data_IF_507948994757
#
_entry.id   IF_507948994757
#
_cell.length_a   1.000
_cell.length_b   1.000
_cell.length_c   1.000
_cell.angle_alpha   90.00
_cell.angle_beta   90.00
_cell.angle_gamma   90.00
#
_symmetry.space_group_name_H-M   'P 1'
#
loop_
_entity.id
_entity.type
_entity.pdbx_description
1 polymer ?
#
# COMPACT_ATOMS: atom_id res chain seq x y z
N UNK A 1 57.67 -4.14 -19.71
CA UNK A 1 56.75 -4.35 -18.52
C UNK A 1 55.36 -3.40 -19.42
N UNK A 2 54.44 -4.40 -20.19
CA UNK A 2 53.77 -3.48 -20.90
C UNK A 2 52.46 -4.39 -21.64
N UNK A 3 52.37 -5.90 -21.30
CA UNK A 3 51.68 -6.52 -21.75
C UNK A 3 51.22 -6.99 -20.91
N UNK A 4 51.43 -7.97 -19.46
CA UNK A 4 51.09 -8.49 -18.19
C UNK A 4 49.88 -6.96 -17.82
N UNK A 5 50.18 -5.66 -17.52
CA UNK A 5 49.28 -4.83 -17.27
C UNK A 5 47.98 -4.41 -17.76
N UNK A 6 48.09 -4.77 -19.10
CA UNK A 6 47.26 -4.50 -20.66
C UNK A 6 45.80 -5.53 -20.45
N UNK A 7 46.17 -6.83 -20.02
CA UNK A 7 45.45 -8.11 -19.61
C UNK A 7 44.79 -7.70 -18.48
N UNK A 8 45.42 -7.75 -17.19
CA UNK A 8 44.81 -7.25 -16.22
C UNK A 8 43.96 -6.38 -16.01
N UNK A 9 43.61 -5.49 -16.37
CA UNK A 9 43.06 -4.14 -16.35
C UNK A 9 42.02 -4.53 -17.92
N UNK A 10 42.02 -5.46 -18.64
CA UNK A 10 41.06 -5.79 -19.33
C UNK A 10 40.08 -6.49 -18.74
N UNK A 11 40.85 -7.37 -18.18
CA UNK A 11 40.02 -8.60 -17.40
C UNK A 11 39.28 -7.66 -15.89
N UNK A 12 40.32 -6.92 -15.77
CA UNK A 12 38.96 -5.98 -14.51
C UNK A 12 38.16 -5.07 -14.67
N UNK A 13 38.31 -4.59 -15.80
CA UNK A 13 37.03 -4.01 -16.81
C UNK A 13 35.73 -4.85 -17.08
N UNK A 14 36.49 -6.09 -17.76
CA UNK A 14 35.32 -7.27 -17.65
C UNK A 14 34.63 -7.33 -16.63
N UNK A 15 35.72 -8.09 -15.55
CA UNK A 15 34.86 -8.00 -14.27
C UNK A 15 34.01 -6.95 -13.46
N UNK A 16 33.80 -5.63 -14.20
CA UNK A 16 33.37 -4.79 -13.57
C UNK A 16 32.30 -4.31 -13.99
N UNK A 17 32.20 -5.41 -15.58
CA UNK A 17 30.96 -5.03 -16.74
C UNK A 17 29.47 -5.62 -16.43
N UNK A 18 30.27 -7.49 -15.98
CA UNK A 18 29.30 -8.06 -15.35
C UNK A 18 28.30 -7.41 -14.08
N UNK A 19 27.93 -6.55 -14.35
CA UNK A 19 26.58 -6.30 -13.66
C UNK A 19 25.43 -7.05 -14.05
N UNK A 20 25.41 -8.63 -13.33
CA UNK A 20 24.46 -9.60 -13.43
C UNK A 20 23.09 -8.72 -13.62
N UNK A 21 22.38 -8.75 -14.66
CA UNK A 21 21.36 -8.02 -14.89
C UNK A 21 20.19 -9.39 -14.67
N UNK A 22 20.61 -9.90 -13.73
CA UNK A 22 19.46 -10.88 -12.99
C UNK A 22 17.27 -10.08 -13.39
N UNK A 23 17.22 -10.98 -14.59
CA UNK A 23 15.98 -10.80 -14.05
C UNK A 23 15.10 -10.67 -12.77
N UNK A 24 14.38 -9.92 -12.35
CA UNK A 24 13.79 -9.51 -11.31
C UNK A 24 12.59 -10.38 -10.91
N UNK A 25 12.56 -11.25 -10.28
CA UNK A 25 11.71 -12.45 -9.65
C UNK A 25 10.43 -11.75 -9.36
N UNK A 26 9.04 -11.49 -9.50
CA UNK A 26 7.98 -11.37 -8.78
C UNK A 26 7.24 -12.35 -8.57
N UNK A 27 6.26 -12.66 -7.26
CA UNK A 27 5.35 -13.25 -7.33
C UNK A 27 4.23 -12.61 -7.11
N UNK A 28 3.14 -13.25 -8.02
CA UNK A 28 1.60 -13.07 -8.20
C UNK A 28 0.63 -14.05 -7.60
N UNK A 29 -0.30 -13.75 -6.28
CA UNK A 29 -0.95 -14.28 -5.92
C UNK A 29 -2.23 -15.02 -6.95
N UNK A 30 -2.64 -16.27 -6.89
CA UNK A 30 -3.57 -16.57 -6.99
C UNK A 30 -4.98 -16.28 -7.01
N UNK A 31 -6.53 -16.42 -7.14
CA UNK A 31 -7.77 -16.41 -6.79
C UNK A 31 -7.96 -17.45 -5.78
N UNK A 32 -7.59 -18.05 -5.92
CA UNK A 32 -7.50 -19.05 -4.78
C UNK A 32 -6.79 -18.58 -3.12
N UNK A 33 -6.28 -17.35 -3.12
CA UNK A 33 -6.02 -16.82 -1.78
C UNK A 33 -6.87 -15.48 -1.57
N UNK A 34 -6.94 -15.14 -0.13
CA UNK A 34 -7.67 -14.18 -0.23
C UNK A 34 -7.30 -12.47 -0.80
N UNK A 35 -8.05 -11.73 -1.49
CA UNK A 35 -7.38 -10.29 -1.85
C UNK A 35 -6.35 -9.87 -0.71
N UNK A 36 -6.21 -9.95 0.36
CA UNK A 36 -5.68 -8.90 1.34
C UNK A 36 -4.33 -9.76 1.15
N UNK A 37 -4.17 -11.07 1.40
CA UNK A 37 -2.62 -11.74 1.09
C UNK A 37 -2.32 -11.47 -0.33
N UNK A 38 -2.68 -10.97 -1.15
CA UNK A 38 -2.62 -11.24 -2.62
C UNK A 38 -2.12 -9.58 -2.53
N UNK A 39 -2.93 -8.52 -1.88
CA UNK A 39 -2.16 -6.98 -2.27
C UNK A 39 -0.74 -7.19 -0.95
N UNK A 40 -0.83 -7.69 -0.23
CA UNK A 40 0.05 -7.86 0.36
C UNK A 40 1.63 -8.12 -0.03
N UNK A 41 1.63 -9.19 -0.84
CA UNK A 41 2.27 -9.79 -1.10
C UNK A 41 3.18 -8.58 -2.23
N UNK A 42 2.01 -8.34 -3.09
CA UNK A 42 2.36 -7.43 -4.26
C UNK A 42 2.83 -6.02 -4.07
N UNK A 43 2.86 -5.79 -2.97
CA UNK A 43 2.85 -4.02 -2.13
C UNK A 43 4.69 -4.66 -1.86
N UNK A 44 4.94 -6.06 -0.94
CA UNK A 44 5.90 -5.64 -0.21
C UNK A 44 6.94 -6.44 -1.67
N UNK A 45 6.64 -6.74 -2.73
CA UNK A 45 7.60 -6.92 -4.15
C UNK A 45 7.79 -5.53 -4.96
N UNK A 46 6.47 -4.87 -4.61
CA UNK A 46 7.09 -3.15 -5.35
C UNK A 46 7.39 -2.37 -4.53
N UNK A 47 7.55 -2.50 -3.72
CA UNK A 47 8.37 -1.15 -2.51
C UNK A 47 9.58 -1.84 -2.27
N UNK A 48 10.27 -3.11 -2.56
CA UNK A 48 11.47 -3.64 -2.23
C UNK A 48 11.52 -4.69 -3.04
N UNK A 49 12.48 -4.56 -4.14
CA UNK A 49 13.04 -5.62 -5.52
C UNK A 49 13.53 -6.63 -5.23
N UNK A 50 14.35 -6.45 -3.59
CA UNK A 50 15.21 -7.55 -3.28
C UNK A 50 14.55 -8.61 -2.21
N UNK A 51 13.28 -8.10 -2.07
CA UNK A 51 12.78 -8.97 -0.89
C UNK A 51 12.26 -10.02 -1.43
N UNK A 52 12.08 -10.62 -2.66
CA UNK A 52 11.57 -11.95 -2.86
C UNK A 52 12.30 -13.41 -2.63
N UNK A 53 13.54 -13.08 -2.51
CA UNK A 53 14.68 -13.86 -1.82
C UNK A 53 14.13 -14.52 -0.54
N UNK A 54 13.71 -13.35 -0.01
CA UNK A 54 13.53 -13.04 1.54
C UNK A 54 12.28 -14.15 1.63
N UNK A 55 10.91 -13.88 1.08
CA UNK A 55 9.97 -14.37 1.64
C UNK A 55 9.55 -15.24 0.44
N UNK A 56 10.36 -15.68 -0.58
CA UNK A 56 9.66 -17.16 -0.41
C UNK A 56 10.42 -17.98 -0.16
N UNK A 57 10.93 -18.80 1.04
CA UNK A 57 10.55 -19.85 1.71
C UNK A 57 8.77 -19.94 2.22
N UNK A 58 8.51 -18.44 2.56
CA UNK A 58 7.26 -18.49 3.07
C UNK A 58 5.98 -18.97 2.69
N UNK A 59 6.22 -18.28 0.94
CA UNK A 59 5.29 -18.73 -0.18
C UNK A 59 5.38 -20.52 -0.71
N UNK A 60 6.67 -20.50 -0.48
CA UNK A 60 6.77 -22.09 -0.60
C UNK A 60 5.90 -22.87 0.49
N UNK A 61 5.95 -22.73 1.53
CA UNK A 61 5.35 -23.19 2.95
C UNK A 61 3.89 -23.02 2.65
N UNK A 62 3.55 -21.80 2.16
CA UNK A 62 2.12 -21.84 2.45
C UNK A 62 1.62 -22.21 1.24
N UNK A 63 2.05 -22.32 -0.39
CA UNK A 63 1.84 -23.40 -1.27
C UNK A 63 1.82 -25.08 -1.00
N UNK A 64 2.85 -24.85 -0.12
CA UNK A 64 2.79 -26.74 0.04
C UNK A 64 1.45 -27.06 1.30
N UNK A 65 1.56 -26.48 2.43
CA UNK A 65 0.15 -26.68 3.13
C UNK A 65 -1.41 -26.23 2.65
N UNK A 66 -1.35 -25.31 2.00
CA UNK A 66 -2.72 -24.79 1.01
C UNK A 66 -3.00 -26.08 -0.04
N UNK A 67 -2.55 -26.95 -0.10
CA UNK A 67 -3.04 -27.78 -0.98
C UNK A 67 -3.69 -28.83 -0.64
N UNK A 68 -3.47 -29.15 1.20
CA UNK A 68 -4.21 -29.98 2.23
C UNK A 68 -5.25 -29.41 2.48
N UNK A 69 -5.67 -28.09 2.18
CA UNK A 69 -6.68 -27.81 3.18
C UNK A 69 -8.08 -27.01 2.17
N UNK A 70 -9.01 -26.87 2.77
CA UNK A 70 -10.32 -26.31 1.98
C UNK A 70 -9.95 -25.10 2.02
N UNK A 71 -10.95 -24.58 0.76
CA UNK A 71 -10.96 -22.81 -0.01
C UNK A 71 -11.11 -22.33 1.36
N UNK A 72 -12.40 -22.82 2.02
CA UNK A 72 -12.71 -21.94 3.49
C UNK A 72 -11.63 -21.75 4.38
N UNK A 73 -10.58 -22.96 4.62
CA UNK A 73 -9.77 -22.79 5.81
C UNK A 73 -8.93 -21.86 5.27
N UNK A 74 -8.40 -22.08 3.98
CA UNK A 74 -7.35 -20.64 3.19
C UNK A 74 -7.68 -19.37 3.76
N UNK A 75 -8.95 -19.42 3.05
CA UNK A 75 -10.07 -18.10 3.17
C UNK A 75 -9.87 -17.20 4.49
N UNK A 76 -9.69 -18.05 5.45
CA UNK A 76 -10.41 -17.53 6.87
C UNK A 76 -9.16 -17.64 7.69
N UNK A 77 -7.75 -18.22 7.30
CA UNK A 77 -6.57 -18.17 8.06
C UNK A 77 -5.85 -17.02 7.70
N UNK A 78 -5.90 -16.50 5.95
CA UNK A 78 -5.24 -15.46 5.64
C UNK A 78 -6.08 -14.26 5.76
N UNK A 79 -6.98 -14.51 6.04
CA UNK A 79 -7.74 -13.29 6.72
C UNK A 79 -7.12 -13.21 8.62
N UNK A 80 -7.54 -14.03 8.80
CA UNK A 80 -7.75 -13.88 10.14
C UNK A 80 -6.17 -13.48 10.90
N UNK A 81 -5.07 -13.64 10.28
CA UNK A 81 -3.57 -13.39 10.32
C UNK A 81 -3.12 -12.09 9.81
N UNK A 82 -3.65 -11.32 8.55
CA UNK A 82 -3.58 -10.24 7.99
C UNK A 82 -4.67 -8.95 9.26
N UNK A 83 -5.65 -9.68 9.86
CA UNK A 83 -6.73 -8.89 10.75
C UNK A 83 -5.75 -8.72 11.82
N UNK A 84 -5.42 -9.83 12.47
CA UNK A 84 -4.75 -9.96 14.02
C UNK A 84 -3.16 -9.19 14.02
N UNK A 85 -2.31 -9.19 12.94
CA UNK A 85 -1.16 -8.56 13.03
C UNK A 85 -1.46 -7.24 12.78
N UNK A 86 -1.98 -6.75 12.07
CA UNK A 86 -2.69 -5.42 12.08
C UNK A 86 -3.05 -5.01 12.89
N UNK A 87 -3.88 -5.41 14.10
CA UNK A 87 -4.55 -4.97 14.98
C UNK A 87 -3.66 -5.22 16.42
N UNK A 88 -2.58 -5.85 16.19
CA UNK A 88 -1.67 -6.49 17.31
C UNK A 88 -0.59 -5.28 17.67
N UNK A 89 -1.09 -4.29 19.04
CA UNK A 89 -0.54 -2.89 19.39
C UNK A 89 -0.14 -3.35 20.32
N UNK A 90 1.31 -3.04 21.00
CA UNK A 90 2.00 -3.53 22.11
C UNK A 90 2.20 -1.78 22.41
N UNK A 91 1.87 -0.66 22.22
CA UNK A 91 1.80 0.12 23.10
C UNK A 91 0.10 0.73 23.75
N UNK A 92 0.56 1.39 24.86
CA UNK A 92 -0.46 1.49 25.73
C UNK A 92 -1.58 2.54 24.82
N UNK A 93 -3.50 1.75 25.10
CA UNK A 93 -4.30 2.40 24.58
C UNK A 93 -4.51 4.06 24.43
N UNK A 94 -4.66 4.22 23.26
CA UNK A 94 -4.94 5.39 22.70
C UNK A 94 -6.42 5.57 22.93
N UNK A 95 -6.56 6.32 24.33
CA UNK A 95 -8.45 6.64 24.97
C UNK A 95 -9.07 7.44 23.76
N UNK A 96 -8.72 8.22 23.05
CA UNK A 96 -9.31 9.00 22.14
C UNK A 96 -10.45 8.28 21.47
N UNK A 97 -11.61 8.42 21.87
CA UNK A 97 -12.88 8.16 21.04
C UNK A 97 -12.60 7.87 19.40
N UNK A 98 -13.43 7.13 18.68
CA UNK A 98 -13.22 7.27 17.35
C UNK A 98 -14.18 8.40 16.70
N UNK A 99 -14.06 9.57 16.29
CA UNK A 99 -15.55 10.33 16.36
C UNK A 99 -15.40 10.81 14.60
N UNK A 100 -15.95 11.80 14.55
CA UNK A 100 -16.22 12.46 13.06
C UNK A 100 -14.88 13.30 12.53
N UNK A 101 -13.80 13.68 13.02
CA UNK A 101 -12.68 13.90 12.65
C UNK A 101 -11.80 12.94 12.26
N UNK A 102 -11.63 11.62 12.70
CA UNK A 102 -11.58 10.36 12.34
C UNK A 102 -11.43 10.10 11.33
N UNK A 103 -12.86 9.85 10.55
CA UNK A 103 -13.45 9.52 9.46
C UNK A 103 -12.80 10.57 8.08
N UNK A 104 -13.04 11.99 8.69
CA UNK A 104 -12.52 13.21 7.65
C UNK A 104 -11.02 12.51 7.79
N UNK A 105 -10.03 12.02 8.35
CA UNK A 105 -8.66 12.04 8.39
C UNK A 105 -8.54 10.81 7.69
N UNK A 106 -9.35 9.29 7.39
CA UNK A 106 -9.02 8.55 6.83
C UNK A 106 -9.45 9.02 5.08
N UNK A 107 -10.03 9.53 5.16
CA UNK A 107 -11.26 10.16 3.73
C UNK A 107 -10.17 10.60 2.97
N UNK A 108 -9.10 11.86 3.58
CA UNK A 108 -8.13 12.93 3.10
C UNK A 108 -7.23 12.07 2.79
N UNK A 109 -6.53 10.69 3.74
CA UNK A 109 -5.06 9.45 3.40
C UNK A 109 -5.59 8.66 1.81
N UNK A 110 -7.00 8.60 1.77
CA UNK A 110 -7.29 7.58 0.64
C UNK A 110 -7.14 8.36 -0.32
N UNK A 111 -7.68 9.82 -0.02
CA UNK A 111 -6.92 10.15 -1.70
C UNK A 111 -5.70 10.34 -1.97
N UNK A 112 -4.69 10.50 -0.90
CA UNK A 112 -3.51 10.41 -1.04
C UNK A 112 -2.28 9.23 -1.77
N UNK A 113 -3.00 8.34 -1.07
CA UNK A 113 -2.34 6.56 -1.27
C UNK A 113 -2.38 5.72 -2.42
N UNK A 114 -1.28 5.86 -2.41
CA UNK A 114 -1.03 5.02 -4.30
C UNK A 114 -0.56 3.58 -4.37
N UNK A 115 -0.67 3.08 -3.40
CA UNK A 115 -0.08 1.89 -3.05
C UNK A 115 -1.56 0.77 -2.56
N UNK A 116 -1.36 -0.18 -3.28
CA UNK A 116 -2.90 -0.89 -3.28
C UNK A 116 -3.76 -1.68 -1.84
N UNK A 117 -2.58 -2.24 -1.26
CA UNK A 117 -2.48 -3.11 0.17
C UNK A 117 -2.74 -1.61 1.51
N UNK A 118 -1.83 -0.31 1.19
CA UNK A 118 -2.14 0.47 2.11
C UNK A 118 -3.69 1.49 2.03
N UNK A 119 -4.13 1.34 0.35
CA UNK A 119 -5.12 1.71 0.11
C UNK A 119 -6.29 0.81 0.81
N UNK A 120 -6.01 -0.53 0.87
CA UNK A 120 -7.03 -1.51 1.19
C UNK A 120 -7.43 -1.42 2.41
N UNK A 121 -5.82 -0.96 3.58
CA UNK A 121 -6.01 -1.16 4.51
C UNK A 121 -6.87 0.09 5.21
N UNK A 122 -6.69 1.05 4.57
CA UNK A 122 -7.16 2.64 5.00
C UNK A 122 -9.01 2.35 4.24
N UNK A 123 -9.18 1.86 3.44
CA UNK A 123 -10.67 1.47 3.14
C UNK A 123 -11.28 0.51 4.29
N UNK A 124 -11.03 -0.51 4.62
CA UNK A 124 -11.43 -1.44 6.01
C UNK A 124 -11.34 -0.24 7.25
N UNK A 125 -10.19 0.40 7.35
CA UNK A 125 -10.12 0.98 8.58
C UNK A 125 -11.45 2.00 8.46
N UNK A 126 -11.44 2.99 7.55
CA UNK A 126 -12.86 3.38 7.46
C UNK A 126 -14.38 2.69 7.54
N UNK A 127 -14.44 1.92 6.96
CA UNK A 127 -15.11 1.26 6.48
C UNK A 127 -15.75 0.47 8.29
N UNK A 128 -14.95 0.39 9.16
CA UNK A 128 -15.00 -0.23 10.62
C UNK A 128 -15.42 0.96 11.27
N UNK A 129 -14.63 2.25 11.19
CA UNK A 129 -14.95 3.60 11.85
C UNK A 129 -16.43 3.65 11.21
N UNK A 130 -16.90 3.52 9.65
CA UNK A 130 -18.45 3.96 9.94
C UNK A 130 -19.34 2.86 10.12
N UNK A 131 -19.06 1.72 10.77
CA UNK A 131 -19.58 0.39 10.93
C UNK A 131 -19.71 0.59 12.41
N UNK A 132 -18.90 1.83 13.44
CA UNK A 132 -18.79 1.77 14.94
C UNK A 132 -19.64 3.22 15.08
N UNK A 133 -19.90 3.84 14.18
CA UNK A 133 -20.25 5.45 14.46
C UNK A 133 -21.61 4.85 14.13
N UNK A 134 -22.02 4.51 13.26
CA UNK A 134 -22.95 3.97 13.23
C UNK A 134 -24.19 3.14 14.09
N UNK A 135 -23.24 2.45 14.94
CA UNK A 135 -23.79 1.58 16.07
C UNK A 135 -24.66 2.28 16.81
N UNK A 136 -25.86 2.35 17.25
CA UNK A 136 -26.64 2.93 18.33
C UNK A 136 -26.13 2.87 19.78
N UNK A 137 -25.28 1.39 20.44
CA UNK A 137 -24.72 1.66 21.26
C UNK A 137 -23.33 2.00 21.01
N UNK A 138 -22.84 2.10 20.34
CA UNK A 138 -21.48 3.18 20.31
C UNK A 138 -22.09 4.20 20.59
N UNK A 139 -23.29 5.02 20.07
CA UNK A 139 -23.29 6.30 20.43
C UNK A 139 -23.50 6.65 22.06
N UNK A 140 -24.39 5.55 22.85
CA UNK A 140 -24.56 5.59 23.79
C UNK A 140 -23.83 5.88 24.97
N UNK A 141 -23.02 5.00 24.70
CA UNK A 141 -21.13 4.69 25.38
C UNK A 141 -20.63 5.85 25.01
N UNK A 142 -20.35 6.79 24.31
CA UNK A 142 -19.89 7.74 24.14
C UNK A 142 -20.28 9.14 24.69
N UNK A 143 -21.63 9.27 24.62
CA UNK A 143 -22.66 9.87 25.72
C UNK A 143 -22.05 9.75 27.27
N UNK A 144 -22.21 8.16 28.04
CA UNK A 144 -22.14 7.94 29.34
C UNK A 144 -20.52 8.49 29.12
N UNK A 145 -19.63 7.94 28.52
CA UNK A 145 -17.76 8.41 28.64
C UNK A 145 -18.00 9.91 28.70
N UNK A 146 -18.37 10.71 27.94
CA UNK A 146 -18.41 12.47 27.60
C UNK A 146 -19.10 12.44 29.25
N UNK A 147 -19.73 12.34 29.75
CA UNK A 147 -20.45 12.57 31.06
C UNK A 147 -20.19 12.13 32.21
N UNK A 148 -18.98 11.23 32.02
CA UNK A 148 -18.21 11.28 33.31
C UNK A 148 -18.74 9.83 34.13
N UNK A 149 -19.78 9.13 33.48
CA UNK A 149 -20.22 7.41 33.93
C UNK A 149 -19.58 6.86 33.71
N UNK A 150 -19.58 5.81 34.49
CA UNK A 150 -19.01 4.44 34.70
C UNK A 150 -19.26 3.54 33.99
N UNK A 151 -18.30 2.76 32.67
CA UNK A 151 -18.87 2.18 31.72
C UNK A 151 -19.05 0.70 32.57
N UNK A 152 -19.96 0.02 32.92
CA UNK A 152 -20.03 -1.51 32.92
C UNK A 152 -20.41 -2.19 32.53
N UNK A 153 -21.33 -1.79 31.66
CA UNK A 153 -21.67 -2.87 30.98
C UNK A 153 -20.88 -3.67 29.84
N UNK A 154 -20.31 -4.66 29.90
CA UNK A 154 -19.74 -6.02 29.03
C UNK A 154 -19.12 -5.44 27.60
N UNK A 155 -20.60 -5.41 27.06
CA UNK A 155 -20.75 -4.15 25.24
C UNK A 155 -20.09 -3.04 25.50
N UNK A 156 -19.92 -2.25 26.12
CA UNK A 156 -19.25 -1.20 26.44
C UNK A 156 -17.94 -1.04 26.40
N UNK A 157 -17.57 -2.16 27.19
CA UNK A 157 -16.33 -2.38 27.09
C UNK A 157 -15.43 -2.98 26.00
N UNK A 158 -16.40 -3.63 25.23
CA UNK A 158 -16.13 -4.01 23.96
C UNK A 158 -16.16 -3.53 22.39
N UNK A 159 -16.70 -2.05 22.96
CA UNK A 159 -16.94 -1.16 22.05
C UNK A 159 -15.91 -0.18 22.42
N UNK A 160 -15.71 -0.59 22.92
CA UNK A 160 -14.05 0.75 23.67
C UNK A 160 -13.18 -0.33 23.13
N UNK A 161 -12.87 -1.16 23.37
CA UNK A 161 -11.70 -1.83 22.83
C UNK A 161 -11.68 -1.97 21.69
N UNK A 162 -12.70 -1.74 20.65
CA UNK A 162 -12.82 -1.95 19.02
C UNK A 162 -12.59 -0.43 18.87
N UNK A 163 -13.02 0.25 19.63
CA UNK A 163 -12.33 2.19 18.85
C UNK A 163 -10.77 2.41 19.83
N UNK A 164 -10.37 1.52 20.69
CA UNK A 164 -8.98 2.14 20.74
C UNK A 164 -8.21 1.26 19.46
N UNK A 165 -8.74 0.41 19.31
CA UNK A 165 -7.46 -0.61 18.16
C UNK A 165 -7.84 -0.05 17.21
N UNK A 166 -8.92 0.85 16.37
CA UNK A 166 -8.95 1.61 15.29
C UNK A 166 -8.58 3.07 15.37
N UNK A 167 -8.12 3.56 16.93
CA UNK A 167 -8.00 4.78 17.20
C UNK A 167 -6.41 4.76 16.96
N UNK A 168 -5.73 3.76 17.14
CA UNK A 168 -4.13 3.28 17.33
C UNK A 168 -3.87 3.93 15.52
N UNK A 169 -4.54 2.81 14.88
CA UNK A 169 -3.79 3.44 13.53
C UNK A 169 -4.56 4.90 13.03
N UNK A 170 -5.19 5.52 13.35
CA UNK A 170 -5.74 6.77 13.03
C UNK A 170 -4.87 7.60 13.72
N UNK A 171 -4.15 7.57 14.91
CA UNK A 171 -3.19 8.34 15.38
C UNK A 171 -1.73 8.35 14.56
N UNK A 172 -1.97 7.09 14.04
CA UNK A 172 -0.53 7.44 12.87
C UNK A 172 -0.47 8.13 11.25
N UNK A 173 -1.82 8.29 11.03
CA UNK A 173 -1.90 9.00 10.05
C UNK A 173 -2.02 10.70 10.40
N UNK A 174 -1.04 11.07 9.37
CA UNK A 174 -0.83 12.81 9.22
C UNK A 174 -1.49 13.10 7.87
N UNK A 175 -2.08 13.03 7.53
CA UNK A 175 -2.63 13.63 6.21
C UNK A 175 -2.16 14.68 5.47
N UNK A 176 -1.23 15.83 6.43
CA UNK A 176 -1.07 17.03 6.22
C UNK A 176 0.74 16.92 5.88
N UNK A 177 1.41 15.72 6.29
CA UNK A 177 2.49 15.87 6.05
C UNK A 177 2.45 15.02 4.66
N UNK A 178 3.75 16.38 3.94
CA UNK A 178 4.08 15.63 2.96
C UNK A 178 4.99 14.25 2.32
N UNK A 179 5.46 13.66 3.37
CA UNK A 179 5.72 12.18 2.95
C UNK A 179 5.03 11.15 4.21
N UNK A 180 3.75 11.73 4.16
CA UNK A 180 2.63 10.77 4.65
C UNK A 180 2.70 9.31 4.11
N UNK A 181 2.33 8.91 3.07
CA UNK A 181 2.01 8.23 2.56
C UNK A 181 3.19 7.01 2.35
N UNK A 182 4.46 7.23 2.38
CA UNK A 182 5.40 6.59 2.66
C UNK A 182 6.00 6.55 4.15
N UNK A 183 5.58 7.41 4.88
CA UNK A 183 5.69 7.16 6.44
C UNK A 183 4.67 6.00 6.97
N UNK A 184 3.80 6.17 6.43
CA UNK A 184 2.51 4.86 6.58
C UNK A 184 3.02 3.72 6.21
N UNK A 185 3.52 3.79 5.16
CA UNK A 185 4.13 2.50 3.84
C UNK A 185 5.02 1.78 4.86
N UNK A 186 6.11 2.35 4.94
CA UNK A 186 7.17 2.18 6.10
C UNK A 186 6.90 1.73 7.73
N UNK A 187 5.62 2.19 8.33
CA UNK A 187 4.96 1.62 9.58
C UNK A 187 4.09 0.46 9.27
N UNK A 188 3.94 0.21 7.68
CA UNK A 188 2.92 -1.10 7.57
C UNK A 188 3.92 -2.67 6.95
N UNK A 189 5.28 -1.94 6.92
CA UNK A 189 5.69 -2.78 5.51
C UNK A 189 6.11 -4.21 6.82
N UNK A 190 6.66 -3.64 7.77
CA UNK A 190 7.66 -4.50 8.97
C UNK A 190 6.14 -5.35 9.29
N UNK A 191 4.82 -5.18 10.00
CA UNK A 191 3.65 -5.55 10.05
C UNK A 191 3.25 -6.50 8.50
N UNK A 192 3.46 -6.21 7.89
CA UNK A 192 3.09 -7.20 6.44
C UNK A 192 4.34 -8.19 6.45
N UNK A 193 5.77 -8.35 6.71
CA UNK A 193 6.24 -9.09 6.72
C UNK A 193 5.90 -10.24 8.18
N UNK A 194 5.51 -9.76 8.76
CA UNK A 194 5.40 -10.55 10.21
C UNK A 194 4.16 -11.07 9.83
N UNK A 195 2.89 -10.86 9.33
CA UNK A 195 1.75 -11.05 8.54
C UNK A 195 1.80 -12.21 7.69
N UNK A 196 3.39 -12.33 6.48
CA UNK A 196 3.38 -13.23 5.87
C UNK A 196 3.53 -15.07 6.62
N UNK A 197 4.64 -14.60 7.52
CA UNK A 197 5.58 -15.96 8.30
C UNK A 197 4.18 -16.04 9.18
N UNK A 198 3.23 -15.13 9.73
CA UNK A 198 2.54 -16.21 10.49
C UNK A 198 1.60 -16.62 9.94
N UNK A 199 1.37 -16.32 8.76
CA UNK A 199 -0.03 -17.02 7.70
C UNK A 199 0.95 -18.16 7.17
N UNK A 200 2.16 -18.43 7.12
CA UNK A 200 3.11 -19.64 6.58
C UNK A 200 2.92 -20.42 7.50
N UNK A 201 3.11 -19.99 9.03
CA UNK A 201 3.35 -20.57 10.28
C UNK A 201 1.84 -21.35 10.56
N UNK A 202 0.77 -20.71 10.25
CA UNK A 202 -0.42 -20.86 10.71
C UNK A 202 -0.84 -22.23 9.59
N UNK A 203 -0.87 -21.84 8.32
CA UNK A 203 -1.53 -22.89 7.62
C UNK A 203 -0.52 -24.41 7.68
N UNK A 204 1.07 -24.52 7.93
CA UNK A 204 1.62 -25.49 8.60
C UNK A 204 1.37 -26.13 10.11
N UNK A 205 0.77 -25.33 10.76
CA UNK A 205 0.21 -25.60 12.07
C UNK A 205 -1.16 -26.74 11.86
N UNK A 206 -2.23 -25.95 10.89
CA UNK A 206 -3.43 -26.45 11.04
C UNK A 206 -3.39 -27.83 9.97
N UNK A 207 -2.32 -28.04 9.22
CA UNK A 207 -2.31 -29.36 8.39
C UNK A 207 -1.77 -30.52 9.01
N UNK A 208 -0.53 -30.08 10.24
CA UNK A 208 0.08 -31.27 11.09
C UNK A 208 -1.03 -31.25 12.09
N UNK A 209 -2.30 -30.39 12.44
CA UNK A 209 -2.95 -30.97 13.18
C UNK A 209 -4.26 -31.71 12.62
N UNK A 210 -4.69 -31.58 11.11
CA UNK A 210 -5.30 -32.22 10.21
C UNK A 210 -4.98 -33.43 10.25
N UNK A 211 -5.66 -34.51 10.65
CA UNK A 211 -5.27 -35.99 10.76
C UNK A 211 -5.59 -36.68 9.12
N UNK A 212 -6.57 -35.77 8.27
CA UNK A 212 -6.46 -36.10 7.20
C UNK A 212 -5.73 -35.70 5.90
N UNK A 213 -4.39 -35.44 5.97
CA UNK A 213 -3.43 -35.76 5.00
C UNK A 213 -2.20 -35.76 5.44
N UNK A 214 -1.55 -36.37 4.63
CA UNK A 214 -0.06 -37.29 4.42
C UNK A 214 0.81 -35.83 4.34
N UNK A 215 1.77 -35.69 5.05
CA UNK A 215 2.93 -34.32 4.86
C UNK A 215 2.88 -34.23 3.69
N UNK A 216 2.44 -32.74 3.00
CA UNK A 216 2.67 -32.28 1.42
C UNK A 216 3.99 -32.92 1.48
N UNK A 217 4.70 -33.25 0.69
CA UNK A 217 6.30 -33.23 -0.40
C UNK A 217 6.31 -31.72 -0.31
N UNK A 218 7.73 -31.79 0.46
CA UNK A 218 7.99 -30.24 0.01
C UNK A 218 8.80 -29.92 -1.07
N UNK A 219 8.18 -28.14 -1.41
CA UNK A 219 8.24 -27.69 -2.54
C UNK A 219 10.05 -27.86 -2.60
N UNK A 220 10.53 -27.64 -3.42
CA UNK A 220 11.88 -27.66 -3.88
C UNK A 220 12.52 -26.05 -4.61
N UNK A 221 11.36 -25.94 -5.53
CA UNK A 221 11.83 -24.37 -6.04
C UNK A 221 9.88 -23.56 -6.43
N UNK A 222 10.20 -22.25 -6.74
CA UNK A 222 9.21 -21.69 -7.46
C UNK A 222 8.66 -21.89 -8.48
N UNK A 223 8.90 -23.08 -9.29
CA UNK A 223 8.27 -23.70 -10.85
C UNK A 223 7.46 -24.68 -10.42
N UNK A 224 7.41 -25.11 -8.97
CA UNK A 224 6.38 -26.13 -8.23
C UNK A 224 4.70 -25.23 -8.01
N UNK A 225 4.85 -23.96 -7.82
CA UNK A 225 3.68 -23.17 -6.89
C UNK A 225 2.73 -23.51 -7.48
N UNK A 226 1.31 -23.65 -7.10
CA UNK A 226 -0.04 -23.59 -7.52
C UNK A 226 -0.60 -22.36 -7.04
N UNK A 227 -0.45 -21.97 -6.14
CA UNK A 227 -1.28 -20.60 -5.28
C UNK A 227 -0.57 -19.18 -5.70
N UNK A 228 1.35 -19.45 -6.35
CA UNK A 228 1.88 -18.34 -6.57
C UNK A 228 2.14 -18.52 -8.35
N UNK A 229 2.00 -17.23 -8.94
CA UNK A 229 3.02 -17.83 -10.38
C UNK A 229 4.20 -16.71 -10.09
N UNK A 230 5.17 -17.28 -10.24
CA UNK A 230 6.73 -15.85 -10.24
C UNK A 230 6.89 -15.78 -11.89
N UNK A 231 7.35 -15.02 -12.15
CA UNK A 231 7.25 -14.13 -13.08
C UNK A 231 8.85 -13.14 -13.40
N UNK A 232 9.67 -13.26 -14.47
CA UNK A 232 10.97 -12.70 -14.81
C UNK A 232 9.99 -11.25 -15.14
N UNK A 233 10.42 -10.52 -14.36
CA UNK A 233 10.26 -8.90 -14.53
C UNK A 233 11.91 -8.08 -14.96
N UNK A 234 11.86 -8.15 -16.45
CA UNK A 234 12.65 -7.08 -16.65
C UNK A 234 13.78 -5.65 -16.33
N UNK A 235 14.57 -6.13 -15.68
CA UNK A 235 15.23 -5.27 -14.53
C UNK A 235 14.95 -4.01 -15.14
N UNK A 236 14.14 -2.91 -14.50
CA UNK A 236 13.75 -1.69 -14.38
C UNK A 236 15.06 -1.05 -14.02
N UNK A 237 15.89 0.27 -14.73
CA UNK A 237 17.01 0.80 -14.48
C UNK A 237 16.68 1.32 -13.41
N UNK A 238 17.69 1.50 -12.96
CA UNK A 238 17.68 2.06 -11.27
C UNK A 238 17.51 3.16 -11.86
N UNK A 239 16.69 4.03 -11.30
CA UNK A 239 16.56 5.76 -10.94
C UNK A 239 17.91 5.95 -10.11
N UNK A 240 18.94 6.84 -11.61
CA UNK A 240 20.24 7.28 -10.37
C UNK A 240 19.73 7.66 -9.59
N UNK A 241 19.68 7.63 -8.16
CA UNK A 241 20.64 8.35 -6.87
C UNK A 241 21.36 9.44 -7.51
N UNK A 242 20.83 11.17 -7.12
CA UNK A 242 21.40 12.07 -7.13
C UNK A 242 22.36 12.35 -8.45
N UNK A 243 21.87 13.38 -8.75
CA UNK A 243 22.85 15.21 -9.66
C UNK A 243 23.92 14.50 -10.05
N UNK A 244 24.32 13.71 -11.06
CA UNK A 244 25.52 14.25 -11.14
C UNK A 244 25.69 15.50 -12.01
N UNK A 245 26.54 16.09 -11.95
CA UNK A 245 26.29 17.67 -12.55
C UNK A 245 27.84 17.34 -14.01
N UNK A 246 26.68 17.16 -15.04
CA UNK A 246 27.58 16.99 -16.23
C UNK A 246 28.50 17.87 -16.40
N UNK A 247 29.97 17.57 -16.12
CA UNK A 247 30.91 18.04 -16.67
C UNK A 247 30.85 18.43 -18.12
N UNK A 248 30.65 19.79 -18.05
CA UNK A 248 30.63 20.69 -19.31
C UNK A 248 31.84 21.12 -19.62
N UNK A 249 32.41 20.45 -21.23
CA UNK A 249 33.38 20.49 -21.50
C UNK A 249 33.88 22.53 -21.98
N UNK A 250 34.90 22.61 -21.97
CA UNK A 250 35.81 24.21 -21.71
C UNK A 250 35.25 24.50 -23.44
N UNK A 251 34.76 24.10 -24.59
CA UNK A 251 34.32 24.45 -25.42
C UNK A 251 32.97 24.98 -25.16
N UNK A 252 32.10 24.74 -24.16
CA UNK A 252 30.81 24.99 -24.58
C UNK A 252 30.78 26.01 -23.84
N UNK A 253 31.46 26.85 -23.33
CA UNK A 253 31.70 28.00 -21.94
C UNK A 253 32.08 29.44 -23.15
N UNK A 254 32.67 29.08 -23.94
CA UNK A 254 33.16 30.20 -25.21
C UNK A 254 32.72 30.16 -26.83
N UNK A 255 31.38 29.78 -26.84
CA UNK A 255 30.66 29.73 -27.99
C UNK A 255 30.05 31.12 -28.42
N UNK A 256 30.12 32.08 -28.87
CA UNK A 256 29.75 33.58 -29.09
C UNK A 256 28.20 33.30 -29.33
N UNK A 257 27.37 34.34 -28.54
CA UNK A 257 25.98 33.94 -28.69
C UNK A 257 25.43 34.54 -30.13
N UNK A 258 25.22 33.40 -30.41
CA UNK A 258 24.33 33.89 -32.14
C UNK A 258 23.26 33.13 -32.43
N UNK A 259 21.95 33.98 -31.97
CA UNK A 259 20.25 33.57 -32.91
C UNK A 259 20.00 32.17 -32.43
N UNK A 260 19.28 31.94 -31.10
CA UNK A 260 18.26 31.31 -30.71
C UNK A 260 16.89 31.95 -31.25
N UNK A 261 16.46 31.76 -32.40
CA UNK A 261 14.59 32.36 -32.88
C UNK A 261 14.03 31.76 -31.64
N UNK A 262 12.71 32.50 -30.85
CA UNK A 262 12.20 32.40 -30.02
C UNK A 262 11.37 30.62 -30.45
N UNK A 263 11.32 29.81 -29.54
CA UNK A 263 10.51 28.98 -30.15
C UNK A 263 9.55 28.97 -29.49
N UNK A 264 7.99 29.95 -29.70
CA UNK A 264 7.17 30.42 -29.56
C UNK A 264 6.40 29.19 -28.79
N UNK A 265 5.70 29.89 -27.14
CA UNK A 265 5.10 28.99 -26.48
C UNK A 265 3.79 28.52 -26.77
N UNK A 266 3.13 27.61 -27.29
CA UNK A 266 1.66 27.31 -27.80
C UNK A 266 1.07 28.40 -26.89
N UNK A 267 0.10 29.55 -27.69
CA UNK A 267 -0.90 29.86 -27.06
C UNK A 267 -2.04 29.40 -27.48
N UNK A 268 -3.08 29.16 -26.30
CA UNK A 268 -4.53 29.00 -26.69
C UNK A 268 -5.21 29.32 -27.14
N UNK A 269 -5.56 28.78 -28.14
CA UNK A 269 -6.92 28.90 -29.43
C UNK A 269 -8.06 29.03 -28.41
N UNK A 270 -8.64 30.36 -28.57
CA UNK A 270 -9.72 30.94 -28.36
C UNK A 270 -10.80 30.42 -29.35
N UNK A 271 -12.04 29.84 -29.14
CA UNK A 271 -13.16 29.55 -30.06
C UNK A 271 -12.36 28.01 -30.25
N UNK A 272 -13.92 27.30 -29.44
CA UNK A 272 -15.49 27.38 -29.07
C UNK A 272 -15.62 26.51 -27.82
N UNK A 273 -15.97 27.47 -27.20
CA UNK A 273 -17.21 26.89 -25.75
C UNK A 273 -18.40 27.38 -25.74
N UNK A 274 -18.72 27.32 -27.10
CA UNK A 274 -20.02 28.04 -27.26
C UNK A 274 -21.04 26.59 -28.68
N UNK A 275 -20.96 25.83 -27.79
CA UNK A 275 -21.82 24.15 -28.74
C UNK A 275 -22.85 23.63 -27.46
N UNK A 276 -23.56 24.25 -27.09
CA UNK A 276 -24.53 23.63 -26.32
C UNK A 276 -25.55 22.47 -26.83
N UNK A 277 -24.54 21.75 -27.23
CA UNK A 277 -25.36 20.83 -27.88
C UNK A 277 -25.14 19.46 -27.68
N UNK A 278 -25.26 18.94 -26.19
CA UNK A 278 -25.93 17.54 -26.01
C UNK A 278 -26.42 17.88 -24.28
N UNK A 279 -27.26 18.67 -24.01
CA UNK A 279 -28.13 18.46 -22.74
C UNK A 279 -29.48 17.92 -22.94
N UNK A 280 -29.85 17.27 -22.50
CA UNK A 280 -31.04 16.45 -22.43
C UNK A 280 -31.69 17.27 -21.84
N UNK A 281 -33.20 17.27 -22.73
CA UNK A 281 -34.46 18.01 -22.04
C UNK A 281 -34.69 18.08 -20.98
N UNK A 282 -34.57 17.55 -19.93
CA UNK A 282 -34.52 17.12 -18.37
C UNK A 282 -33.48 18.25 -17.77
N UNK A 283 -32.64 18.84 -18.20
CA UNK A 283 -31.62 19.62 -17.43
C UNK A 283 -32.16 21.28 -18.01
N UNK A 284 -32.72 21.77 -18.81
CA UNK A 284 -33.57 23.33 -19.40
C UNK A 284 -33.88 23.74 -18.11
N UNK A 285 -34.44 22.98 -17.14
CA UNK A 285 -35.74 23.70 -16.42
C UNK A 285 -35.69 23.95 -14.98
N UNK A 286 -34.12 23.61 -15.05
CA UNK A 286 -33.43 24.07 -13.26
C UNK A 286 -33.31 25.61 -12.95
N UNK A 287 -33.63 25.89 -12.05
CA UNK A 287 -33.36 27.61 -11.74
C UNK A 287 -32.07 27.74 -11.87
N UNK A 288 -31.49 28.53 -12.96
CA UNK A 288 -30.40 28.85 -12.90
C UNK A 288 -29.41 29.67 -11.82
N UNK A 289 -28.26 29.44 -11.02
CA UNK A 289 -27.66 29.63 -9.44
C UNK A 289 -28.02 31.34 -9.29
N UNK A 290 -28.81 32.08 -9.09
CA UNK A 290 -28.07 33.17 -8.61
C UNK A 290 -26.87 33.38 -7.95
N UNK A 291 -26.21 34.75 -8.27
CA UNK A 291 -25.13 35.22 -8.72
C UNK A 291 -24.55 35.02 -7.24
N UNK A 292 -22.94 34.72 -6.95
CA UNK A 292 -22.12 34.81 -6.03
C UNK A 292 -22.36 36.70 -5.59
N UNK A 293 -21.76 36.58 -3.75
CA UNK A 293 -21.54 37.62 -3.69
C UNK A 293 -23.60 37.61 -2.40
N UNK A 294 -23.47 37.81 -1.26
CA UNK A 294 -24.05 38.07 -0.16
C UNK A 294 -23.89 37.34 0.66
N UNK A 295 -22.91 36.53 1.33
CA UNK A 295 -22.38 35.68 2.76
C UNK A 295 -21.55 36.40 3.09
N UNK A 296 -20.99 38.03 3.49
CA UNK A 296 -20.23 38.70 4.03
C UNK A 296 -20.70 39.90 4.60
N UNK A 297 -22.28 39.82 4.98
CA UNK A 297 -22.96 40.97 6.03
C UNK A 297 -23.40 40.13 7.33
N UNK A 298 -23.18 40.16 8.25
CA UNK A 298 -22.99 39.66 9.50
C UNK A 298 -22.29 38.48 9.90
N UNK A 299 -21.34 38.40 10.92
CA UNK A 299 -20.88 38.02 12.10
C UNK A 299 -19.58 38.96 12.41
#
# INVERSE_FOLDING_TARGET
MSKAIKTFTLSALLALSVQNTYAEKVATGSKELPLEVNLLIDNLQNNNPDIFPKILPDLLNIDRYARSMSKEDIFLVGKIEVYKTLLKNYDAAIKQPVDGTSLTTLKAALGKTKDNFTKWFLQALLKDCEDLMSNKLYKEFLLQKNNGLKIEKVEYRKLEKKGELLQYWISKINPNAQDFPDTLKNDLTPKMLETLKNISRSFELMAKESSLSPLAPALKDETELKFFAVKDVAPTPAKPATQTSESKSVEEILAPVTDVKPEELPQPTQENWLEDENTPASLQNLPKPSNDADWLEDF
#
